data_IF_608086305718
#
_entry.id   IF_608086305718
#
_cell.length_a   1.000
_cell.length_b   1.000
_cell.length_c   1.000
_cell.angle_alpha   90.00
_cell.angle_beta   90.00
_cell.angle_gamma   90.00
#
_symmetry.space_group_name_H-M   'P 1'
#
loop_
_entity.id
_entity.type
_entity.pdbx_description
1 polymer ?
#
# COMPACT_ATOMS: atom_id res chain seq x y z
N UNK A 1 -4.98 13.25 -20.95
CA UNK A 1 -3.81 14.22 -21.18
C UNK A 1 -3.04 13.69 -21.83
N UNK A 2 -2.68 13.57 -23.03
CA UNK A 2 -1.40 12.38 -24.05
C UNK A 2 -0.29 12.98 -24.18
N UNK A 3 0.40 13.01 -24.85
CA UNK A 3 1.71 13.54 -24.83
C UNK A 3 1.96 13.25 -26.59
N UNK A 4 1.84 13.82 -27.48
CA UNK A 4 1.94 13.22 -28.80
C UNK A 4 2.97 13.94 -29.53
N UNK A 5 3.44 12.88 -29.83
CA UNK A 5 5.42 13.01 -30.80
C UNK A 5 5.15 13.66 -32.51
N UNK A 6 5.04 14.58 -32.82
CA UNK A 6 4.96 14.73 -34.35
C UNK A 6 6.12 14.09 -35.38
N UNK A 7 7.34 13.76 -34.55
CA UNK A 7 8.10 13.47 -35.51
C UNK A 7 8.45 11.27 -35.09
N UNK A 8 7.98 11.40 -33.97
CA UNK A 8 7.68 9.92 -34.27
C UNK A 8 6.03 9.24 -34.11
N UNK A 9 5.75 10.06 -34.86
CA UNK A 9 4.19 9.48 -34.89
C UNK A 9 3.75 8.86 -33.79
N UNK A 10 3.84 9.31 -32.42
CA UNK A 10 3.79 8.18 -31.22
C UNK A 10 2.55 9.09 -30.30
N UNK A 11 1.87 8.19 -29.96
CA UNK A 11 0.83 9.35 -28.48
C UNK A 11 1.25 8.78 -27.46
N UNK A 12 1.63 8.99 -26.66
CA UNK A 12 1.58 8.44 -25.00
C UNK A 12 0.82 9.29 -24.00
N UNK A 13 -0.06 8.31 -23.67
CA UNK A 13 -0.57 9.33 -22.12
C UNK A 13 0.10 9.31 -20.75
N UNK A 14 -0.10 10.64 -20.14
CA UNK A 14 0.54 10.86 -19.07
C UNK A 14 0.03 10.65 -17.72
N UNK A 15 -1.13 9.56 -18.36
CA UNK A 15 -1.50 9.18 -16.88
C UNK A 15 -0.86 7.32 -16.68
N UNK A 16 0.48 7.36 -16.32
CA UNK A 16 1.15 6.48 -15.72
C UNK A 16 0.78 5.55 -14.57
N UNK A 17 -0.52 5.98 -13.83
CA UNK A 17 -0.99 5.48 -12.66
C UNK A 17 -2.26 4.36 -13.36
N UNK A 18 -2.32 3.39 -13.12
CA UNK A 18 -3.43 2.69 -12.93
C UNK A 18 -4.73 3.46 -12.52
N UNK A 19 -5.73 3.25 -12.86
CA UNK A 19 -6.89 3.72 -11.90
C UNK A 19 -8.08 2.84 -10.78
N UNK A 20 -8.21 3.33 -10.16
CA UNK A 20 -8.85 1.49 -8.88
C UNK A 20 -10.13 2.52 -8.46
N UNK A 21 -11.01 1.91 -8.18
CA UNK A 21 -12.40 2.04 -7.37
C UNK A 21 -13.63 1.79 -8.35
N UNK A 22 -14.86 1.68 -8.22
CA UNK A 22 -15.88 1.66 -8.74
C UNK A 22 -15.90 2.55 -9.60
N UNK A 23 -15.53 3.58 -9.44
CA UNK A 23 -15.49 5.04 -10.69
C UNK A 23 -14.53 5.40 -11.49
N UNK A 24 -12.91 4.14 -11.42
CA UNK A 24 -12.20 4.35 -11.82
C UNK A 24 -11.58 5.92 -11.87
N UNK A 25 -11.66 6.40 -10.75
CA UNK A 25 -10.85 7.86 -10.33
C UNK A 25 -10.08 8.24 -9.46
N UNK A 26 -9.34 7.00 -8.78
CA UNK A 26 -8.62 6.94 -7.43
C UNK A 26 -7.01 6.47 -8.43
N UNK A 27 -6.05 7.29 -8.32
CA UNK A 27 -4.87 6.80 -9.44
C UNK A 27 -3.93 5.73 -7.80
N UNK A 28 -3.88 4.48 -8.60
CA UNK A 28 -3.37 3.68 -7.39
C UNK A 28 -1.70 3.80 -6.37
N UNK A 29 -1.11 4.94 -7.49
CA UNK A 29 -0.31 5.11 -6.73
C UNK A 29 -0.07 6.33 -5.68
N UNK A 30 -1.70 7.03 -5.32
CA UNK A 30 -1.82 7.63 -4.36
C UNK A 30 -1.81 6.18 -2.98
N UNK A 31 -2.53 5.09 -3.42
CA UNK A 31 -2.24 3.80 -2.27
C UNK A 31 -0.71 3.55 -2.16
N UNK A 32 -0.40 3.41 -2.90
CA UNK A 32 1.40 3.08 -3.01
C UNK A 32 2.08 4.00 -2.20
N UNK A 33 2.15 4.82 -2.30
CA UNK A 33 2.76 6.49 -1.65
C UNK A 33 2.70 5.87 0.04
N UNK A 34 1.55 5.84 0.30
CA UNK A 34 0.68 5.83 1.47
C UNK A 34 1.36 5.02 2.21
N UNK A 35 1.18 3.65 1.61
CA UNK A 35 1.80 2.69 2.27
C UNK A 35 3.14 2.62 2.44
N UNK A 36 4.12 3.16 1.42
CA UNK A 36 5.26 3.26 1.47
C UNK A 36 6.58 4.18 2.55
N UNK A 37 5.17 5.18 2.95
CA UNK A 37 5.46 6.42 3.94
C UNK A 37 5.67 5.69 5.64
N UNK A 38 4.26 4.69 5.47
CA UNK A 38 3.92 4.11 6.98
C UNK A 38 4.96 3.33 6.81
N UNK A 39 5.43 2.47 5.58
CA UNK A 39 6.33 0.98 5.93
C UNK A 39 7.84 1.91 6.41
N UNK A 40 8.14 3.78 6.20
CA UNK A 40 9.49 4.14 6.72
C UNK A 40 9.30 4.77 7.77
N UNK A 41 8.00 4.82 9.09
CA UNK A 41 7.76 5.04 9.81
C UNK A 41 7.21 6.74 9.34
N UNK A 42 7.21 7.31 8.27
CA UNK A 42 6.63 9.09 8.19
C UNK A 42 5.02 8.70 7.79
N UNK A 43 4.16 9.71 8.23
CA UNK A 43 3.10 10.20 7.99
C UNK A 43 2.36 10.87 7.16
N UNK A 44 1.44 11.19 7.00
CA UNK A 44 0.95 12.55 5.71
C UNK A 44 2.07 13.61 5.58
N UNK A 45 2.68 14.33 6.47
CA UNK A 45 3.52 15.27 7.09
C UNK A 45 4.62 14.68 5.91
N UNK A 46 5.43 13.55 6.48
CA UNK A 46 6.45 13.13 5.67
C UNK A 46 5.95 13.04 4.09
N UNK A 47 4.97 12.87 3.49
CA UNK A 47 4.68 12.81 2.66
C UNK A 47 4.64 14.22 1.90
N UNK A 48 4.15 14.93 2.53
CA UNK A 48 4.00 16.60 2.30
C UNK A 48 5.14 16.96 1.78
N UNK A 49 6.17 16.90 2.58
CA UNK A 49 7.74 17.11 2.76
C UNK A 49 8.57 16.65 1.37
N UNK A 50 8.16 15.03 1.25
CA UNK A 50 8.57 14.31 0.33
C UNK A 50 8.06 15.20 -1.40
N UNK A 51 6.72 14.99 -1.34
CA UNK A 51 6.35 15.92 -2.20
C UNK A 51 6.75 17.45 -2.51
N UNK A 52 6.83 18.11 -1.79
CA UNK A 52 7.58 19.57 -1.84
C UNK A 52 9.21 19.42 -2.28
N UNK A 53 9.88 18.74 -1.57
CA UNK A 53 11.14 18.37 -2.58
C UNK A 53 11.33 17.95 -3.33
N UNK A 54 10.33 17.38 -4.29
CA UNK A 54 10.42 16.80 -5.38
C UNK A 54 9.78 17.56 -5.89
N UNK A 55 9.15 18.64 -5.87
CA UNK A 55 8.48 19.47 -6.72
C UNK A 55 7.32 18.62 -7.37
N UNK A 56 7.00 17.91 -6.56
CA UNK A 56 5.50 16.93 -6.98
C UNK A 56 4.29 18.16 -6.68
N UNK A 57 3.20 17.82 -6.99
CA UNK A 57 2.07 18.04 -6.55
C UNK A 57 1.54 17.92 -4.98
N UNK A 58 0.77 18.61 -4.28
CA UNK A 58 0.60 17.97 -2.48
C UNK A 58 0.21 16.47 -3.12
N UNK A 59 0.18 15.63 -2.00
CA UNK A 59 -0.25 14.47 -1.80
C UNK A 59 -1.99 14.12 -1.60
N UNK A 60 -2.44 13.55 -1.26
CA UNK A 60 -3.69 13.09 -1.05
C UNK A 60 -4.41 14.00 0.09
N UNK A 61 -5.59 14.49 -0.34
CA UNK A 61 -6.68 14.85 1.76
C UNK A 61 -6.00 14.13 2.68
N UNK A 62 -6.08 14.63 3.87
CA UNK A 62 -6.49 14.29 5.51
C UNK A 62 -7.07 12.95 4.99
N UNK A 63 -8.15 13.27 5.04
CA UNK A 63 -9.91 12.39 5.00
C UNK A 63 -9.16 11.11 3.95
N UNK A 64 -8.44 11.27 2.77
CA UNK A 64 -8.22 9.94 2.06
C UNK A 64 -6.94 9.47 2.30
N UNK A 65 -6.11 10.06 2.96
CA UNK A 65 -4.87 9.48 3.66
C UNK A 65 -5.23 8.56 4.99
N UNK A 66 -6.25 9.26 5.40
CA UNK A 66 -7.10 8.41 6.63
C UNK A 66 -7.66 6.86 6.60
N UNK A 67 -8.53 7.18 4.93
CA UNK A 67 -9.28 6.16 4.60
C UNK A 67 -7.64 4.67 4.08
N UNK A 68 -7.34 5.33 3.61
CA UNK A 68 -6.28 4.74 2.91
C UNK A 68 -5.68 3.38 3.87
N UNK A 69 -5.59 4.68 5.02
CA UNK A 69 -4.83 3.96 6.41
C UNK A 69 -5.79 3.34 7.26
N UNK A 70 -6.62 3.18 6.86
CA UNK A 70 -7.48 2.44 7.83
C UNK A 70 -7.28 0.93 7.28
N UNK A 71 -7.74 1.35 5.63
CA UNK A 71 -7.90 -0.24 4.45
C UNK A 71 -6.64 -0.64 4.87
N UNK A 72 -5.52 -0.20 4.75
CA UNK A 72 -4.14 -1.12 4.60
C UNK A 72 -3.89 -1.79 6.51
N UNK A 73 -4.36 -0.79 7.71
CA UNK A 73 -4.54 -1.48 8.75
C UNK A 73 -5.40 -2.90 8.91
N UNK A 74 -6.68 -2.72 8.13
CA UNK A 74 -7.87 -4.28 8.21
C UNK A 74 -7.32 -5.28 7.63
N UNK A 75 -6.08 -4.52 6.57
CA UNK A 75 -5.54 -5.98 5.33
C UNK A 75 -4.50 -6.38 6.04
N UNK A 76 -3.16 -5.09 6.47
CA UNK A 76 -2.35 -5.91 7.66
C UNK A 76 -3.33 -6.81 8.74
N UNK A 77 -4.27 -6.65 9.38
CA UNK A 77 -4.48 -7.31 10.45
C UNK A 77 -5.22 -8.50 9.80
N UNK A 78 -5.96 -8.71 9.07
CA UNK A 78 -6.79 -10.01 8.00
C UNK A 78 -5.51 -11.01 8.10
N UNK A 79 -4.27 -10.40 7.08
CA UNK A 79 -3.01 -11.27 7.09
C UNK A 79 -1.83 -11.68 8.34
N UNK A 80 -2.19 -10.87 8.82
CA UNK A 80 -1.42 -11.25 10.42
C UNK A 80 -2.24 -12.53 10.79
N UNK A 81 -3.37 -12.74 11.04
CA UNK A 81 -4.24 -13.43 12.01
C UNK A 81 -4.32 -14.81 10.83
N UNK A 82 -4.13 -14.53 9.64
CA UNK A 82 -4.25 -15.70 8.91
C UNK A 82 -2.98 -16.46 9.15
N UNK A 83 -2.16 -15.62 8.81
CA UNK A 83 -0.70 -15.97 9.10
C UNK A 83 -0.24 -16.73 10.26
N UNK A 84 -0.77 -15.90 11.34
CA UNK A 84 -0.77 -16.75 12.98
C UNK A 84 -1.25 -17.90 12.88
N UNK A 85 -2.58 -18.20 12.47
CA UNK A 85 -3.09 -19.18 12.58
C UNK A 85 -2.02 -20.13 11.71
N UNK A 86 -2.23 -20.01 10.47
CA UNK A 86 -1.32 -21.27 9.98
C UNK A 86 0.23 -21.34 10.01
N UNK A 87 0.30 -20.43 10.81
CA UNK A 87 2.07 -21.19 11.72
C UNK A 87 1.52 -22.09 13.06
N UNK A 88 0.26 -21.59 13.36
CA UNK A 88 -0.28 -22.55 14.95
C UNK A 88 -0.83 -24.02 13.57
N UNK A 89 -1.94 -23.85 12.47
CA UNK A 89 -1.54 -25.30 12.01
C UNK A 89 -0.51 -26.50 11.62
N UNK A 90 0.06 -25.61 10.93
CA UNK A 90 1.93 -26.24 10.70
C UNK A 90 2.20 -27.23 12.10
N UNK A 91 2.31 -25.86 13.28
CA UNK A 91 3.19 -26.69 14.35
C UNK A 91 2.60 -27.52 14.88
N UNK A 92 0.78 -27.62 14.50
CA UNK A 92 0.71 -29.08 14.93
C UNK A 92 0.91 -30.06 14.51
N UNK A 93 0.59 -29.81 12.79
CA UNK A 93 1.19 -31.02 12.16
C UNK A 93 2.42 -31.17 12.41
N UNK A 94 3.63 -30.70 12.47
CA UNK A 94 4.28 -31.14 12.70
C UNK A 94 5.29 -31.67 14.30
N UNK A 95 4.24 -31.34 15.41
CA UNK A 95 4.68 -32.38 16.47
C UNK A 95 3.32 -33.41 17.20
N UNK A 96 2.53 -33.52 15.91
CA UNK A 96 1.29 -34.16 16.32
C UNK A 96 0.70 -34.41 17.84
N UNK A 97 0.44 -33.17 18.22
CA UNK A 97 0.09 -32.51 19.28
C UNK A 97 -0.39 -31.31 19.17
N UNK A 98 -1.31 -30.93 20.15
CA UNK A 98 -2.40 -29.65 20.20
C UNK A 98 -1.02 -28.87 21.26
N UNK A 99 -0.41 -29.37 22.24
CA UNK A 99 0.37 -28.90 23.22
C UNK A 99 1.66 -27.78 22.30
N UNK A 100 1.29 -26.28 22.49
CA UNK A 100 2.04 -25.61 21.96
C UNK A 100 3.20 -25.37 22.60
N UNK A 101 4.61 -26.04 21.77
CA UNK A 101 5.48 -25.85 22.75
C UNK A 101 6.40 -24.52 22.39
N UNK A 102 6.11 -23.82 23.02
CA UNK A 102 6.76 -22.34 23.12
C UNK A 102 8.31 -22.40 23.27
N UNK A 103 9.07 -22.32 22.15
CA UNK A 103 10.54 -22.24 22.18
C UNK A 103 10.53 -21.32 22.75
N UNK A 104 11.10 -21.52 24.60
CA UNK A 104 11.56 -20.24 25.08
C UNK A 104 12.92 -19.69 24.97
N UNK A 105 13.47 -18.46 23.61
CA UNK A 105 14.88 -18.13 23.67
C UNK A 105 14.92 -17.28 24.61
#
# INVERSE_FOLDING_TARGET
>A
MSIYCNSCNIEVPTRNSKLSGPKRNIPEINRRIAYAMRSVGQGLEGMKTFCGIMDLNPPVSQNSYEQICRRVNAASKNVAFESMKKAADEDVAAVDSTDITVSGD
#
